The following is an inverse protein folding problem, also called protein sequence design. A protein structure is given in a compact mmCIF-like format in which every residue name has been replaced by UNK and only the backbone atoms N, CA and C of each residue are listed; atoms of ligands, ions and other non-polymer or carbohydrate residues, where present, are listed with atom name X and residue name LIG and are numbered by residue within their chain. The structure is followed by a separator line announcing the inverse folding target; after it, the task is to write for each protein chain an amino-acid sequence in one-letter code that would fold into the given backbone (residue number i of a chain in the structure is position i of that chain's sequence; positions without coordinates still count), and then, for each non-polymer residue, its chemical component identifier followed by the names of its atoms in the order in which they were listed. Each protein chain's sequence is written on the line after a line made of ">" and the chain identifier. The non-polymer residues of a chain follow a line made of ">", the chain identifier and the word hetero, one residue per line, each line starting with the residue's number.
data_IF_655852138249
#
_entry.id   IF_655852138249
#
_cell.length_a   1.000
_cell.length_b   1.000
_cell.length_c   1.000
_cell.angle_alpha   90.00
_cell.angle_beta   90.00
_cell.angle_gamma   90.00
#
_symmetry.space_group_name_H-M   'P 1'
#
loop_
_entity.id
_entity.type
_entity.pdbx_description
1 polymer ?
#
# COMPACT_ATOMS: atom_id res chain seq x y z
N UNK A 1 2.06 -7.83 -9.47
CA UNK A 1 1.90 -6.93 -8.13
C UNK A 1 1.55 -6.16 -7.93
N UNK A 2 0.41 -5.53 -6.99
CA UNK A 2 -0.55 -4.26 -6.95
C UNK A 2 -0.82 -4.11 -5.51
N UNK A 3 -1.17 -2.26 -5.55
CA UNK A 3 -1.73 -1.81 -4.42
C UNK A 3 -3.08 -2.54 -3.92
N UNK A 4 -3.15 -2.07 -2.32
CA UNK A 4 -4.73 -2.86 -1.64
C UNK A 4 -5.80 -2.68 -2.68
N UNK A 5 -6.25 -1.67 -3.50
CA UNK A 5 -7.23 -1.67 -4.05
C UNK A 5 -6.82 -2.67 -5.82
N UNK A 6 -6.07 -2.35 -6.39
CA UNK A 6 -5.45 -3.46 -7.15
C UNK A 6 -5.59 -5.07 -6.82
N UNK A 7 -5.67 -5.48 -5.88
CA UNK A 7 -5.39 -6.36 -5.28
C UNK A 7 -6.78 -6.98 -5.16
N UNK A 8 -7.77 -6.44 -4.73
CA UNK A 8 -9.00 -6.29 -4.35
C UNK A 8 -9.85 -6.48 -6.08
N UNK A 9 -9.07 -5.61 -7.07
CA UNK A 9 -10.07 -5.62 -8.38
C UNK A 9 -9.90 -6.89 -8.33
N UNK A 10 -8.68 -7.35 -8.68
CA UNK A 10 -7.86 -8.99 -8.87
C UNK A 10 -8.53 -9.90 -8.31
N UNK A 11 -8.96 -9.98 -7.39
CA UNK A 11 -9.56 -10.72 -6.75
C UNK A 11 -11.39 -11.12 -6.73
N UNK A 12 -12.04 -9.45 -6.96
CA UNK A 12 -13.25 -9.57 -7.67
C UNK A 12 -13.53 -10.32 -9.04
N UNK A 13 -12.34 -10.34 -10.26
CA UNK A 13 -12.51 -9.90 -11.06
C UNK A 13 -12.29 -11.48 -10.96
N UNK A 14 -11.36 -12.25 -10.29
CA UNK A 14 -11.40 -13.66 -10.23
C UNK A 14 -12.48 -14.33 -9.67
N UNK A 15 -13.30 -14.21 -8.35
CA UNK A 15 -14.17 -14.64 -8.16
C UNK A 15 -15.33 -14.41 -9.39
N UNK A 16 -16.11 -13.35 -9.90
CA UNK A 16 -16.86 -12.85 -10.80
C UNK A 16 -15.84 -12.21 -12.20
N UNK A 17 -15.85 -13.87 -13.08
CA UNK A 17 -15.30 -13.10 -14.17
C UNK A 17 -15.94 -12.46 -15.13
N UNK A 18 -16.63 -11.71 -15.14
CA UNK A 18 -17.71 -10.73 -15.94
C UNK A 18 -16.66 -10.59 -17.10
N UNK A 19 -16.71 -10.53 -18.07
CA UNK A 19 -15.99 -10.00 -19.20
C UNK A 19 -14.50 -10.34 -19.29
N UNK A 20 -14.48 -11.36 -18.17
CA UNK A 20 -12.60 -12.44 -18.09
C UNK A 20 -12.88 -13.72 -18.64
N UNK A 21 -12.50 -13.76 -19.94
CA UNK A 21 -12.52 -15.36 -19.94
C UNK A 21 -11.53 -15.67 -19.63
N UNK A 22 -11.12 -16.90 -19.35
CA UNK A 22 -9.72 -17.69 -19.21
C UNK A 22 -9.02 -17.25 -18.60
N UNK A 23 -9.50 -16.19 -17.69
CA UNK A 23 -8.33 -15.38 -16.89
C UNK A 23 -8.11 -16.13 -15.08
N UNK A 24 -8.99 -16.38 -14.79
CA UNK A 24 -8.58 -17.18 -13.37
C UNK A 24 -7.36 -17.97 -12.76
N UNK A 25 -7.95 -18.96 -14.18
CA UNK A 25 -6.92 -20.15 -14.04
C UNK A 25 -5.34 -19.34 -14.37
N UNK A 26 -4.87 -18.18 -15.04
CA UNK A 26 -3.93 -17.59 -15.26
C UNK A 26 -2.72 -16.95 -14.26
N UNK A 27 -3.79 -16.71 -13.21
CA UNK A 27 -3.47 -15.48 -11.69
C UNK A 27 -2.74 -16.61 -10.99
N UNK A 28 -1.40 -16.67 -11.27
CA UNK A 28 -0.57 -17.58 -10.32
C UNK A 28 -0.05 -17.06 -9.45
N UNK A 29 0.03 -15.48 -8.88
CA UNK A 29 0.50 -15.05 -7.94
C UNK A 29 0.03 -13.51 -7.50
N UNK A 30 -0.58 -13.37 -6.32
CA UNK A 30 -0.96 -12.00 -6.15
C UNK A 30 -0.14 -11.66 -4.68
N UNK A 31 0.74 -10.71 -5.28
CA UNK A 31 1.90 -9.89 -4.18
C UNK A 31 1.31 -8.41 -4.13
N UNK A 32 0.50 -8.37 -3.01
CA UNK A 32 0.03 -6.70 -2.65
C UNK A 32 1.13 -5.75 -1.87
N UNK A 33 1.81 -4.85 -2.16
CA UNK A 33 2.45 -3.72 -1.34
C UNK A 33 1.25 -2.58 -0.44
N UNK A 34 2.13 -2.76 0.52
CA UNK A 34 1.44 -1.68 1.59
C UNK A 34 1.21 -0.21 1.05
N UNK A 35 -0.18 0.34 1.22
CA UNK A 35 -0.13 2.00 0.64
C UNK A 35 -1.38 2.47 1.52
N UNK A 36 -1.00 3.86 2.07
CA UNK A 36 -1.79 4.50 2.52
C UNK A 36 -2.44 5.70 1.83
N UNK A 37 -1.90 6.17 0.62
CA UNK A 37 -2.36 6.75 -0.01
C UNK A 37 -1.78 7.03 -1.57
N UNK A 38 -2.38 7.37 -2.60
CA UNK A 38 -1.82 7.77 -3.68
C UNK A 38 -1.67 8.92 -4.13
N UNK A 39 -1.09 9.30 -4.84
CA UNK A 39 -1.37 11.01 -5.91
C UNK A 39 -1.15 10.79 -7.28
N UNK A 40 -1.59 11.86 -7.91
CA UNK A 40 -2.11 11.71 -9.11
C UNK A 40 -0.85 12.51 -9.86
N UNK A 41 -0.31 12.34 -10.92
CA UNK A 41 0.51 12.61 -11.24
C UNK A 41 1.16 14.16 -11.39
N UNK A 42 0.38 15.09 -11.62
CA UNK A 42 0.20 16.48 -11.23
C UNK A 42 0.39 16.82 -9.81
N UNK A 43 -0.40 16.31 -9.07
CA UNK A 43 0.30 16.15 -7.26
C UNK A 43 1.69 15.32 -7.40
N UNK A 44 1.76 14.70 -7.86
CA UNK A 44 3.14 14.39 -7.26
C UNK A 44 4.67 15.38 -7.95
N UNK A 45 4.07 15.80 -9.46
CA UNK A 45 4.96 16.91 -9.29
C UNK A 45 4.66 17.97 -9.00
N UNK A 46 3.70 18.25 -8.42
CA UNK A 46 4.20 19.80 -7.32
C UNK A 46 4.45 19.32 -5.73
N UNK A 47 4.60 18.46 -5.52
CA UNK A 47 5.38 17.70 -4.12
C UNK A 47 6.62 18.08 -4.45
N UNK A 48 7.27 17.58 -5.47
CA UNK A 48 8.57 17.08 -5.90
C UNK A 48 9.18 18.75 -6.45
N UNK A 49 8.46 19.32 -7.39
CA UNK A 49 9.09 20.52 -8.10
C UNK A 49 8.92 21.70 -7.26
N UNK A 50 7.73 22.25 -6.84
CA UNK A 50 7.49 23.04 -5.91
C UNK A 50 7.57 22.96 -4.38
N UNK A 51 7.17 22.09 -3.91
CA UNK A 51 7.34 21.98 -2.30
C UNK A 51 8.75 21.32 -1.61
N UNK A 52 9.57 20.43 -2.77
CA UNK A 52 10.81 19.98 -2.27
C UNK A 52 11.86 21.02 -3.32
N UNK A 53 11.36 21.95 -4.28
CA UNK A 53 12.35 22.52 -5.44
C UNK A 53 13.29 21.41 -6.30
N UNK A 54 12.80 20.26 -6.37
CA UNK A 54 13.89 19.35 -7.40
C UNK A 54 12.98 19.15 -8.75
N UNK A 55 14.13 19.35 -9.93
CA UNK A 55 13.38 18.75 -10.57
C UNK A 55 13.15 17.25 -10.73
N UNK A 56 11.80 17.12 -11.47
CA UNK A 56 11.40 15.39 -10.68
C UNK A 56 12.45 14.62 -11.92
N UNK A 57 13.23 15.25 -12.77
CA UNK A 57 14.26 14.16 -13.61
C UNK A 57 15.45 13.84 -12.86
N UNK A 58 15.86 14.72 -11.72
CA UNK A 58 16.50 14.95 -11.07
C UNK A 58 16.77 13.36 -9.91
N UNK A 59 15.62 12.98 -9.88
CA UNK A 59 14.98 12.63 -8.51
C UNK A 59 15.06 10.82 -9.33
N UNK A 60 15.98 10.46 -8.15
CA UNK A 60 16.51 8.97 -7.98
C UNK A 60 15.87 7.93 -6.74
N UNK A 61 14.88 8.86 -6.30
CA UNK A 61 14.47 8.00 -5.33
C UNK A 61 12.92 8.67 -4.30
N UNK A 62 11.99 8.33 -4.12
CA UNK A 62 11.26 8.43 -3.37
C UNK A 62 10.48 7.86 -2.37
N UNK A 63 10.35 8.64 -0.95
CA UNK A 63 10.24 8.01 -0.11
C UNK A 63 9.15 8.40 0.84
N UNK A 64 8.14 7.99 1.77
CA UNK A 64 6.82 8.32 2.83
C UNK A 64 7.71 7.68 3.90
N UNK A 65 7.54 8.33 5.03
CA UNK A 65 8.43 7.72 6.49
C UNK A 65 8.61 8.53 7.27
N UNK A 66 8.65 8.41 8.26
CA UNK A 66 8.69 8.70 9.15
C UNK A 66 8.10 10.46 9.41
N UNK A 67 6.90 10.35 8.75
CA UNK A 67 6.17 11.51 9.08
C UNK A 67 6.11 12.91 7.86
N UNK A 68 7.31 12.15 7.17
CA UNK A 68 7.71 13.00 5.56
C UNK A 68 8.09 12.50 4.63
N UNK A 69 7.79 13.35 3.29
CA UNK A 69 8.17 12.40 2.08
C UNK A 69 9.26 13.45 1.77
N UNK A 70 9.93 11.97 1.37
CA UNK A 70 11.68 12.48 1.24
C UNK A 70 11.93 12.22 -0.22
N UNK A 71 12.63 12.73 -0.74
CA UNK A 71 13.48 13.53 -2.22
C UNK A 71 15.10 12.64 -2.27
N UNK A 72 15.25 11.80 -3.02
CA UNK A 72 16.84 11.46 -3.21
C UNK A 72 17.36 11.97 -4.53
N UNK A 73 18.09 13.12 -4.40
CA UNK A 73 18.36 12.93 -6.25
C UNK A 73 19.80 12.81 -6.62
N UNK A 74 19.81 12.50 -7.66
CA UNK A 74 21.33 12.23 -8.47
C UNK A 74 22.47 12.54 -7.81
N UNK A 75 22.41 13.61 -7.17
CA UNK A 75 23.60 14.29 -6.71
C UNK A 75 23.56 13.86 -5.33
N UNK A 76 23.23 13.37 -4.84
CA UNK A 76 23.04 13.18 -3.23
C UNK A 76 22.61 13.66 -2.29
N UNK A 77 22.23 14.84 -3.19
CA UNK A 77 21.01 15.78 -1.82
C UNK A 77 19.91 14.77 -1.80
N UNK A 78 19.41 15.35 -0.43
CA UNK A 78 18.13 14.49 0.51
C UNK A 78 17.40 15.68 0.85
N UNK A 79 16.18 16.59 0.21
CA UNK A 79 15.09 16.76 0.69
C UNK A 79 14.10 16.16 1.18
N UNK A 80 13.52 16.74 2.12
CA UNK A 80 12.11 16.64 2.54
C UNK A 80 10.87 17.68 2.77
N UNK A 81 9.34 17.08 2.92
CA UNK A 81 8.84 18.27 3.26
C UNK A 81 7.29 17.06 4.57
N UNK A 82 7.30 17.78 5.18
CA UNK A 82 6.20 17.28 6.04
C UNK A 82 5.30 17.01 5.00
N UNK A 83 4.48 15.52 5.80
CA UNK A 83 3.71 14.58 5.17
C UNK A 83 1.92 15.82 5.10
N UNK A 84 1.63 16.65 6.14
CA UNK A 84 0.61 17.27 6.23
C UNK A 84 0.70 18.26 5.07
N UNK A 85 1.54 18.78 4.32
CA UNK A 85 1.73 19.66 3.11
C UNK A 85 1.13 18.60 2.32
N UNK A 86 1.38 17.48 2.11
CA UNK A 86 1.12 16.83 0.59
C UNK A 86 -0.61 16.02 0.90
N UNK A 87 -1.62 16.46 1.60
CA UNK A 87 -2.72 15.95 2.23
C UNK A 87 -3.69 16.44 0.97
N UNK A 88 -3.73 17.60 0.32
CA UNK A 88 -4.54 18.40 -0.52
C UNK A 88 -4.28 17.75 -1.88
N UNK A 89 -3.23 17.09 -2.12
CA UNK A 89 -2.60 16.54 -3.72
C UNK A 89 -3.15 15.00 -3.97
N UNK A 90 -3.44 14.45 -2.72
CA UNK A 90 -3.92 13.04 -2.50
C UNK A 90 -5.34 13.00 -3.23
N UNK A 91 -5.63 11.51 -4.04
CA UNK A 91 -6.62 11.19 -4.92
C UNK A 91 -7.53 10.81 -3.91
N UNK A 92 -8.73 11.52 -4.48
CA UNK A 92 -9.73 11.54 -3.46
C UNK A 92 -10.33 10.04 -3.14
N UNK A 93 -10.16 9.33 -3.97
CA UNK A 93 -10.65 8.02 -3.89
C UNK A 93 -10.39 6.81 -3.09
N UNK A 94 -8.83 7.18 -2.43
CA UNK A 94 -7.53 7.28 -1.28
C UNK A 94 -8.84 7.10 0.17
N UNK A 95 -9.64 8.32 0.04
CA UNK A 95 -10.33 8.56 1.23
C UNK A 95 -11.63 7.82 1.83
N UNK A 96 -11.86 6.50 0.60
CA UNK A 96 -12.72 5.62 1.32
C UNK A 96 -12.15 4.19 1.20
N UNK A 97 -11.32 3.48 1.41
CA UNK A 97 -9.83 2.77 0.90
C UNK A 97 -9.68 2.05 2.36
N UNK A 98 -10.22 1.46 2.60
CA UNK A 98 -10.29 0.46 4.26
C UNK A 98 -9.05 -0.42 4.33
N UNK A 99 -8.45 -0.99 3.22
CA UNK A 99 -7.20 -1.95 3.42
C UNK A 99 -5.74 -1.13 3.40
N UNK A 100 -5.22 -1.26 3.93
CA UNK A 100 -3.91 -0.56 4.37
C UNK A 100 -2.56 -1.79 3.54
N UNK A 101 -3.06 -3.04 4.07
CA UNK A 101 -1.69 -4.17 4.02
C UNK A 101 -2.35 -5.01 3.18
N UNK A 102 -3.10 -4.66 2.17
CA UNK A 102 -3.39 -5.86 0.70
C UNK A 102 -3.93 -6.67 1.48
N UNK A 103 -5.11 -7.38 2.14
CA UNK A 103 -5.83 -7.91 3.01
C UNK A 103 -6.00 -9.20 1.85
N UNK A 104 -6.12 -8.78 0.82
CA UNK A 104 -6.49 -9.91 0.18
C UNK A 104 -5.48 -10.86 -0.42
N UNK A 105 -4.26 -10.31 -0.51
CA UNK A 105 -2.68 -10.63 -1.50
C UNK A 105 -2.61 -12.21 -0.97
N UNK A 106 -1.74 -13.10 -1.40
CA UNK A 106 -1.35 -14.37 -1.33
C UNK A 106 -0.06 -14.08 -0.33
N UNK A 107 0.73 -13.12 -1.16
CA UNK A 107 2.03 -12.09 -0.32
C UNK A 107 1.45 -10.87 0.20
N UNK A 108 1.71 -10.14 1.49
CA UNK A 108 1.49 -8.57 1.46
C UNK A 108 2.92 -7.86 1.71
N UNK A 109 3.90 -7.40 0.69
CA UNK A 109 4.99 -6.77 1.99
C UNK A 109 4.89 -4.81 2.19
N UNK A 110 5.77 -4.72 2.74
CA UNK A 110 6.08 -3.06 2.68
C UNK A 110 7.13 -2.69 3.63
N UNK A 111 7.55 -1.41 3.77
CA UNK A 111 8.49 -0.94 4.69
C UNK A 111 8.27 -0.74 6.32
N UNK A 112 6.77 -0.14 6.14
CA UNK A 112 6.87 -0.42 7.64
C UNK A 112 6.25 -1.58 8.81
N UNK A 113 7.32 -1.34 10.04
CA UNK A 113 7.42 -2.58 10.91
C UNK A 113 9.06 -3.22 10.64
N UNK A 114 9.71 -2.81 9.79
CA UNK A 114 10.68 -2.99 9.02
C UNK A 114 12.23 -1.97 9.68
N UNK A 115 13.43 -2.10 9.86
CA UNK A 115 14.23 -1.38 9.60
C UNK A 115 14.91 -0.86 8.00
N UNK A 116 15.54 0.15 7.75
CA UNK A 116 15.75 0.66 6.35
C UNK A 116 16.48 -0.81 5.75
N UNK A 117 16.27 -0.88 4.64
CA UNK A 117 16.93 -1.79 3.54
C UNK A 117 16.14 -2.99 3.86
N UNK A 118 15.47 -3.67 4.91
CA UNK A 118 14.38 -4.60 4.91
C UNK A 118 13.09 -3.74 4.93
N UNK A 119 11.97 -5.35 4.79
CA UNK A 119 10.87 -4.80 4.37
C UNK A 119 9.46 -6.17 5.27
N UNK A 120 9.04 -5.61 6.14
CA UNK A 120 7.61 -6.35 6.53
C UNK A 120 7.09 -7.01 5.19
N UNK A 121 6.99 -8.78 5.49
CA UNK A 121 5.85 -9.47 4.62
C UNK A 121 5.07 -10.33 5.39
N UNK A 122 3.84 -10.53 4.83
CA UNK A 122 2.91 -11.26 5.40
C UNK A 122 2.19 -12.17 4.25
N UNK A 123 2.34 -13.44 5.26
CA UNK A 123 2.26 -14.81 4.29
C UNK A 123 1.06 -14.70 4.67
N UNK A 124 -0.28 -14.92 3.30
CA UNK A 124 -1.96 -14.80 3.52
C UNK A 124 -2.20 -16.67 3.50
N UNK A 125 -1.75 -17.19 2.62
CA UNK A 125 -2.31 -18.57 2.35
C UNK A 125 -1.67 -19.14 1.63
N UNK A 126 -1.62 -20.94 1.42
CA UNK A 126 -0.99 -21.72 1.44
C UNK A 126 0.06 -21.38 0.23
N UNK A 127 -0.41 -20.65 -1.23
CA UNK A 127 0.59 -20.35 -2.13
C UNK A 127 1.27 -19.69 -2.16
N UNK A 128 1.39 -18.55 -1.19
CA UNK A 128 2.22 -17.67 -0.60
C UNK A 128 3.14 -18.45 0.35
N UNK A 129 2.75 -19.51 1.09
CA UNK A 129 3.77 -19.71 1.97
C UNK A 129 4.77 -20.84 1.38
N UNK A 130 4.09 -21.19 0.23
CA UNK A 130 4.76 -21.99 -0.43
C UNK A 130 6.02 -21.70 -0.96
N UNK A 131 5.79 -20.43 -1.82
CA UNK A 131 6.69 -19.79 -2.43
C UNK A 131 7.47 -19.04 -1.58
N UNK A 132 7.22 -18.39 -0.32
CA UNK A 132 8.06 -17.87 0.62
C UNK A 132 8.84 -18.83 1.31
N UNK A 133 8.85 -20.22 1.36
CA UNK A 133 9.64 -21.51 1.80
C UNK A 133 10.81 -21.32 0.99
N UNK A 134 9.82 -21.71 -0.27
CA UNK A 134 11.07 -22.20 -1.54
C UNK A 134 12.08 -21.27 -2.08
N UNK A 135 11.54 -19.88 -1.32
CA UNK A 135 12.59 -18.59 -1.82
C UNK A 135 13.71 -18.54 -0.15
N UNK A 136 13.40 -18.73 0.92
CA UNK A 136 14.40 -19.18 1.75
C UNK A 136 14.93 -20.26 1.39
N UNK A 137 14.73 -21.44 1.52
CA UNK A 137 15.18 -22.83 0.80
C UNK A 137 16.49 -22.21 -0.35
N UNK A 138 15.92 -22.30 -1.11
CA UNK A 138 17.14 -21.62 -2.56
C UNK A 138 17.94 -20.18 -1.53
N UNK A 139 18.15 -19.92 -0.40
CA UNK A 139 18.54 -18.66 -0.47
C UNK A 139 18.24 -17.28 -0.72
N UNK A 140 17.65 -16.99 -1.69
CA UNK A 140 16.48 -16.15 -2.01
C UNK A 140 16.77 -14.95 -1.11
N UNK A 141 16.06 -15.45 0.51
CA UNK A 141 15.77 -14.20 0.93
C UNK A 141 16.48 -14.96 2.26
N UNK A 142 16.84 -13.14 3.27
CA UNK A 142 17.43 -13.36 4.66
C UNK A 142 15.97 -13.16 5.26
N UNK A 143 15.49 -13.97 6.17
CA UNK A 143 13.94 -13.51 7.26
C UNK A 143 14.62 -13.68 8.42
N UNK A 144 13.66 -13.11 9.28
CA UNK A 144 14.10 -12.37 10.85
C UNK A 144 12.39 -12.42 11.29
N UNK A 145 11.80 -12.88 12.21
CA UNK A 145 10.92 -12.80 12.56
C UNK A 145 10.57 -11.36 13.14
N UNK A 146 9.14 -11.10 12.88
CA UNK A 146 8.78 -9.57 13.04
C UNK A 146 8.94 -9.12 14.63
N UNK A 147 9.69 -7.68 15.13
CA UNK A 147 9.46 -7.30 16.42
C UNK A 147 7.96 -7.31 16.56
N UNK A 148 7.52 -7.83 17.69
CA UNK A 148 5.90 -7.54 18.01
C UNK A 148 5.64 -6.52 18.71
N UNK A 149 6.83 -5.73 19.39
CA UNK A 149 7.42 -4.28 20.11
C UNK A 149 6.42 -2.86 18.92
N UNK A 150 6.60 -1.86 19.87
CA UNK A 150 6.08 -1.19 19.29
C UNK A 150 6.61 -0.39 17.29
N UNK A 151 7.90 -0.82 17.29
CA UNK A 151 8.35 -0.31 16.53
C UNK A 151 8.30 -1.44 15.06
N UNK A 152 8.04 -2.50 15.09
CA UNK A 152 7.03 -3.58 14.44
C UNK A 152 6.05 -3.90 14.28
N UNK A 153 4.93 -4.46 14.72
CA UNK A 153 4.25 -5.17 14.25
C UNK A 153 3.48 -3.87 15.22
N UNK A 154 3.38 -3.40 16.16
CA UNK A 154 2.59 -2.40 16.78
C UNK A 154 2.37 -1.50 15.62
N UNK A 155 3.50 -0.55 15.29
CA UNK A 155 3.05 0.45 14.32
C UNK A 155 2.31 0.02 13.01
N UNK A 156 2.82 -0.96 12.79
CA UNK A 156 1.36 -1.44 11.49
C UNK A 156 0.06 -1.44 11.87
N UNK A 157 -0.11 -2.10 12.98
CA UNK A 157 -1.77 -2.36 13.44
C UNK A 157 -2.15 -1.20 13.58
N UNK A 158 -1.47 0.15 14.46
CA UNK A 158 -1.00 1.40 14.61
C UNK A 158 -2.05 2.24 13.20
N UNK A 159 -1.06 2.51 12.03
CA UNK A 159 -1.04 2.81 10.81
C UNK A 159 -2.40 2.08 10.05
N UNK A 160 -2.44 0.91 10.18
CA UNK A 160 -3.93 -0.29 9.24
C UNK A 160 -5.33 0.52 9.83
N UNK A 161 -5.38 0.02 11.57
CA UNK A 161 -6.47 0.66 11.97
C UNK A 161 -6.74 2.36 12.05
N UNK A 162 -5.93 3.16 11.85
CA UNK A 162 -6.00 4.64 11.31
C UNK A 162 -6.58 4.97 10.23
N UNK A 163 -6.02 4.17 9.22
CA UNK A 163 -6.49 4.16 8.05
C UNK A 163 -8.08 3.55 7.80
N UNK A 164 -8.31 2.91 8.49
CA UNK A 164 -9.56 1.87 8.44
C UNK A 164 -10.59 3.19 8.94
N UNK A 165 -10.49 3.54 10.11
CA UNK A 165 -11.05 4.21 11.15
C UNK A 165 -11.20 5.91 10.22
N UNK A 166 -10.38 6.79 9.95
CA UNK A 166 -10.31 7.61 9.39
C UNK A 166 -11.56 7.51 7.87
N UNK A 167 -10.82 6.58 7.27
CA UNK A 167 -11.97 6.42 6.12
C UNK A 167 -13.06 5.56 6.15
N UNK A 168 -13.05 5.21 6.97
CA UNK A 168 -14.97 4.72 7.39
C UNK A 168 -15.61 5.68 7.74
N UNK A 169 -14.63 7.06 8.69
CA UNK A 169 -15.99 8.10 8.65
C UNK A 169 -16.01 8.73 7.30
N UNK A 170 -15.00 8.67 6.97
CA UNK A 170 -15.46 9.35 5.27
C UNK A 170 -16.75 8.63 4.83
N UNK A 171 -17.03 7.08 4.46
CA UNK A 171 -17.80 6.46 4.15
C UNK A 171 -19.29 6.71 4.62
N UNK A 172 -19.11 6.93 5.97
CA UNK A 172 -20.34 6.78 6.38
C UNK A 172 -20.82 8.61 6.35
N UNK A 173 -19.99 9.66 6.14
CA UNK A 173 -20.33 10.92 5.86
C UNK A 173 -20.93 11.16 4.28
N UNK A 174 -20.29 10.54 3.28
CA UNK A 174 -20.80 10.42 2.39
C UNK A 174 -22.43 9.50 2.17
N UNK A 175 -22.83 8.48 2.74
CA UNK A 175 -23.80 7.76 2.97
C UNK A 175 -25.02 8.93 3.59
N UNK A 176 -24.28 9.41 4.56
CA UNK A 176 -25.35 11.00 5.08
C UNK A 176 -25.46 12.16 3.94
N UNK A 177 -24.66 12.01 3.02
CA UNK A 177 -25.14 12.83 1.81
C UNK A 177 -25.62 12.27 0.53
N UNK A 178 -26.20 11.45 0.66
CA UNK A 178 -26.84 10.90 -0.23
C UNK A 178 -25.82 9.60 -1.35
N UNK A 179 -24.59 9.65 -1.43
CA UNK A 179 -23.41 9.59 -2.57
C UNK A 179 -23.62 8.45 -2.14
N UNK A 180 -23.24 7.51 -3.63
CA UNK A 180 -22.77 5.85 -3.94
C UNK A 180 -21.73 5.85 -3.01
N UNK A 181 -21.71 4.89 -2.23
CA UNK A 181 -20.36 4.34 -1.89
C UNK A 181 -19.88 2.72 -2.03
N UNK A 182 -18.71 2.31 -1.91
CA UNK A 182 -18.42 0.73 -2.43
C UNK A 182 -18.55 -0.05 -0.99
N UNK A 183 -19.15 -1.03 -1.16
CA UNK A 183 -19.81 -1.88 -0.21
C UNK A 183 -18.37 -2.39 0.49
N UNK A 184 -18.44 -2.81 1.63
CA UNK A 184 -17.49 -2.85 2.88
C UNK A 184 -17.11 -4.19 1.72
N UNK A 185 -15.46 -4.37 0.86
CA UNK A 185 -15.22 -5.62 0.44
C UNK A 185 -14.90 -6.82 1.72
N UNK A 186 -13.92 -5.91 2.29
CA UNK A 186 -13.45 -7.02 3.60
C UNK A 186 -14.12 -7.54 4.32
N UNK A 187 -15.64 -7.39 4.61
CA UNK A 187 -16.46 -8.48 5.14
C UNK A 187 -17.67 -9.04 4.20
N UNK A 188 -17.18 -8.69 3.25
CA UNK A 188 -18.12 -9.44 1.77
C UNK A 188 -17.13 -10.79 1.39
N UNK A 189 -15.79 -11.02 1.63
CA UNK A 189 -14.77 -11.91 1.57
C UNK A 189 -14.51 -12.71 2.18
N UNK A 190 -14.69 -12.40 3.68
CA UNK A 190 -14.67 -13.73 4.38
C UNK A 190 -15.74 -14.66 4.33
#
# INVERSE_FOLDING_TARGET
>A
VGTPCQIIYTRKALKYPLGFRHLVDKIALLVGIFCMENFPYMGMKIIVEELCGVRLEDVVKMDIGKGKFWVYTKWGEVKSVKLKMTHPYEQSSCHVCTDYTAELADISTGSVGSPDGWSTVIIRNHRGEEIINNMIEEGYLETRPIDEGKFGLGILKKLALTKKEKNMKEIEHRKKLGLPVPPDVCGLLQ
#
